data_IF_707127542760
#
_entry.id   IF_707127542760
#
_cell.length_a   1.000
_cell.length_b   1.000
_cell.length_c   1.000
_cell.angle_alpha   90.00
_cell.angle_beta   90.00
_cell.angle_gamma   90.00
#
_symmetry.space_group_name_H-M   'P 1'
#
loop_
_entity.id
_entity.type
_entity.pdbx_description
1 polymer ?
#
# COMPACT_ATOMS: atom_id res chain seq x y z
N UNK A 1 -19.73 -4.86 13.59
CA UNK A 1 -19.19 -4.07 12.67
C UNK A 1 -18.08 -5.58 11.69
N UNK A 2 -18.68 -5.30 10.49
CA UNK A 2 -18.26 -5.73 9.65
C UNK A 2 -17.10 -5.59 8.36
N UNK A 3 -16.21 -6.25 7.88
CA UNK A 3 -15.35 -5.51 6.97
C UNK A 3 -15.00 -6.50 5.59
N UNK A 4 -14.82 -6.24 4.86
CA UNK A 4 -15.11 -6.95 3.58
C UNK A 4 -13.53 -6.99 3.05
N UNK A 5 -12.90 -7.38 2.69
CA UNK A 5 -11.31 -8.42 2.74
C UNK A 5 -11.28 -9.26 1.59
N UNK A 6 -10.15 -8.81 1.24
CA UNK A 6 -9.49 -9.89 0.33
C UNK A 6 -7.88 -10.81 1.15
N UNK A 7 -7.96 -10.10 2.10
CA UNK A 7 -6.30 -11.03 3.07
C UNK A 7 -6.27 -10.07 3.78
N UNK A 8 -6.64 -10.66 5.28
CA UNK A 8 -6.37 -10.09 6.73
C UNK A 8 -5.29 -8.98 7.04
N UNK A 9 -5.18 -8.35 8.27
CA UNK A 9 -6.10 -8.16 9.20
C UNK A 9 -5.80 -7.89 10.58
N UNK A 10 -6.12 -7.30 11.91
CA UNK A 10 -5.03 -6.71 12.13
C UNK A 10 -4.89 -6.49 14.24
N UNK A 11 -3.48 -6.25 15.64
CA UNK A 11 -3.27 -5.89 16.58
C UNK A 11 -4.22 -5.51 17.83
N UNK A 12 -3.71 -5.66 19.30
CA UNK A 12 -3.67 -5.09 20.26
C UNK A 12 -3.06 -5.79 20.86
N UNK A 13 -2.78 -4.85 22.16
CA UNK A 13 -1.79 -5.07 23.45
C UNK A 13 -2.05 -3.66 24.29
N UNK A 14 -2.92 -4.07 25.67
CA UNK A 14 -2.34 -3.00 26.75
C UNK A 14 -2.33 -1.73 27.06
N UNK A 15 -3.32 -1.07 27.97
CA UNK A 15 -3.50 -0.05 28.87
C UNK A 15 -3.94 0.14 29.93
N UNK A 16 -3.59 -1.18 30.96
CA UNK A 16 -4.56 -1.24 32.49
C UNK A 16 -4.42 0.32 32.85
N UNK A 17 -5.21 1.46 33.31
CA UNK A 17 -5.29 2.24 34.67
C UNK A 17 -6.44 1.72 35.29
N UNK A 18 -6.75 1.78 36.42
CA UNK A 18 -8.21 1.67 37.51
C UNK A 18 -8.17 3.28 37.25
N UNK A 19 -9.63 3.60 36.82
CA UNK A 19 -10.51 4.53 37.56
C UNK A 19 -11.87 4.17 37.06
N UNK A 20 -12.99 3.88 37.74
CA UNK A 20 -14.44 3.85 37.73
C UNK A 20 -15.76 5.22 37.45
N UNK A 21 -16.88 4.84 36.99
CA UNK A 21 -17.39 5.98 37.00
C UNK A 21 -17.71 6.35 35.76
N UNK A 22 -18.35 6.46 35.29
CA UNK A 22 -19.79 7.21 34.72
C UNK A 22 -20.56 5.92 33.35
N UNK A 23 -21.49 5.79 33.81
CA UNK A 23 -22.68 5.19 32.29
C UNK A 23 -22.96 6.07 31.61
N UNK A 24 -22.38 6.33 30.81
CA UNK A 24 -22.71 6.60 29.05
C UNK A 24 -23.11 5.66 27.90
N UNK A 25 -23.87 6.18 27.24
CA UNK A 25 -24.79 4.65 26.49
C UNK A 25 -23.24 4.16 25.54
N UNK A 26 -23.39 2.88 25.29
CA UNK A 26 -21.82 2.52 24.84
C UNK A 26 -22.73 2.55 23.47
N UNK A 27 -21.40 3.04 22.31
CA UNK A 27 -21.99 3.39 21.22
C UNK A 27 -20.79 2.27 20.32
N UNK A 28 -21.11 1.80 19.35
CA UNK A 28 -20.76 0.12 19.03
C UNK A 28 -20.18 0.59 17.86
N UNK A 29 -18.85 0.19 17.92
CA UNK A 29 -17.40 0.55 16.63
C UNK A 29 -16.21 0.14 16.53
N UNK A 30 -15.94 -1.31 16.30
CA UNK A 30 -15.42 -2.03 16.03
C UNK A 30 -14.35 -2.16 14.28
N UNK A 31 -13.01 -1.47 13.81
CA UNK A 31 -12.76 -1.29 12.48
C UNK A 31 -11.11 -1.72 12.34
N UNK A 32 -11.06 -2.61 11.19
CA UNK A 32 -9.33 -3.25 10.89
C UNK A 32 -9.94 -3.77 9.55
N UNK A 33 -8.57 -3.51 8.89
CA UNK A 33 -8.81 -3.79 7.37
C UNK A 33 -8.00 -4.49 6.53
N UNK A 34 -8.21 -4.95 5.59
CA UNK A 34 -7.22 -5.51 4.73
C UNK A 34 -8.04 -5.46 2.69
N UNK A 35 -8.08 -5.19 2.23
CA UNK A 35 -6.44 -5.42 1.21
C UNK A 35 -6.51 -4.06 0.16
N UNK A 36 -5.35 -3.72 0.05
CA UNK A 36 -4.90 -2.52 -0.53
C UNK A 36 -3.20 -2.81 0.15
N UNK A 37 -2.75 -3.42 0.19
CA UNK A 37 -1.66 -3.87 1.15
C UNK A 37 -1.96 -3.30 2.52
N UNK A 38 -1.79 -4.61 3.50
CA UNK A 38 -1.80 -4.14 5.00
C UNK A 38 -3.45 -3.41 5.97
N UNK A 39 -3.12 -2.95 6.44
CA UNK A 39 -4.22 -1.62 7.18
C UNK A 39 -4.62 -1.56 8.32
N UNK A 40 -4.55 -1.92 9.97
CA UNK A 40 -4.06 -0.87 11.14
C UNK A 40 -3.76 -0.82 12.17
N UNK A 41 -4.39 -0.39 13.18
CA UNK A 41 -3.73 -0.42 14.58
C UNK A 41 -4.57 0.17 15.69
N UNK A 42 -4.02 -0.64 16.80
CA UNK A 42 -4.59 -0.04 18.13
C UNK A 42 -5.63 1.16 18.22
N UNK A 43 -6.67 -0.04 18.44
CA UNK A 43 -8.10 0.50 18.97
C UNK A 43 -8.39 0.04 20.62
N UNK A 44 -8.84 1.10 21.02
CA UNK A 44 -8.93 0.56 22.04
C UNK A 44 -10.55 -0.03 22.41
N UNK A 45 -9.79 -1.54 22.44
CA UNK A 45 -10.78 -2.41 22.35
C UNK A 45 -11.89 -2.85 23.25
N UNK A 46 -11.62 -1.82 24.60
CA UNK A 46 -12.22 -1.52 25.81
C UNK A 46 -13.55 -1.12 25.55
N UNK A 47 -14.05 -0.69 24.42
CA UNK A 47 -15.48 0.12 23.94
C UNK A 47 -16.06 -0.89 23.51
N UNK A 48 -15.97 -2.28 22.69
CA UNK A 48 -16.58 -2.71 21.93
C UNK A 48 -16.49 -4.34 21.59
N UNK A 49 -17.82 -4.42 21.53
CA UNK A 49 -18.33 -5.44 21.79
C UNK A 49 -17.78 -6.89 20.95
N UNK A 50 -17.73 -6.55 19.26
CA UNK A 50 -17.09 -7.88 18.26
C UNK A 50 -17.00 -7.06 17.33
N UNK A 51 -16.15 -7.54 16.11
CA UNK A 51 -15.68 -7.57 14.55
C UNK A 51 -15.81 -9.36 14.21
N UNK A 52 -16.34 -8.74 13.03
CA UNK A 52 -16.21 -9.94 12.05
C UNK A 52 -15.66 -9.14 10.70
N UNK A 53 -14.72 -9.76 10.19
CA UNK A 53 -13.52 -10.12 8.62
C UNK A 53 -14.19 -10.92 7.99
N UNK A 54 -14.68 -10.77 6.93
CA UNK A 54 -15.25 -11.43 5.20
C UNK A 54 -14.41 -10.95 4.92
N UNK A 55 -13.37 -12.48 4.44
CA UNK A 55 -12.41 -12.22 3.44
C UNK A 55 -12.69 -13.47 2.57
N UNK A 56 -12.05 -13.55 1.65
CA UNK A 56 -12.34 -14.30 0.40
C UNK A 56 -11.02 -15.11 -0.42
N UNK A 57 -10.44 -15.31 0.33
CA UNK A 57 -8.80 -15.20 -0.06
C UNK A 57 -8.44 -15.45 -1.66
N UNK A 58 -8.18 -14.84 -2.03
CA UNK A 58 -8.46 -14.65 -3.81
C UNK A 58 -6.63 -14.30 -3.62
N UNK A 59 -6.56 -15.31 -4.65
CA UNK A 59 -4.85 -15.19 -5.11
C UNK A 59 -4.25 -13.93 -5.98
N UNK A 60 -4.93 -13.41 -6.75
CA UNK A 60 -5.29 -11.88 -7.45
C UNK A 60 -4.73 -10.80 -6.43
N UNK A 61 -3.97 -10.61 -5.39
CA UNK A 61 -4.10 -9.69 -4.59
C UNK A 61 -2.90 -8.11 -4.72
N UNK A 62 -3.30 -7.32 -4.55
CA UNK A 62 -2.64 -5.63 -4.34
C UNK A 62 -1.25 -5.96 -3.23
N UNK A 63 -1.52 -7.16 -1.81
CA UNK A 63 -0.39 -7.08 -1.38
C UNK A 63 0.57 -8.50 -1.42
N UNK A 64 0.05 -9.43 -2.78
CA UNK A 64 0.68 -10.82 -2.84
C UNK A 64 2.44 -10.16 -2.92
N UNK A 65 2.93 -11.13 -2.74
CA UNK A 65 4.18 -11.14 -2.98
C UNK A 65 4.74 -10.05 -1.70
N UNK A 66 6.17 -10.69 -1.14
CA UNK A 66 7.11 -10.66 -0.02
C UNK A 66 7.28 -9.74 0.79
N UNK A 67 7.48 -9.28 0.47
CA UNK A 67 8.27 -7.01 0.44
C UNK A 67 7.39 -6.08 -0.20
N UNK A 68 7.39 -5.28 0.28
CA UNK A 68 6.92 -3.69 0.21
C UNK A 68 7.86 -2.30 0.93
N UNK A 69 7.95 -1.08 0.21
CA UNK A 69 9.07 -0.08 0.62
C UNK A 69 8.04 0.32 1.44
N UNK A 70 8.50 0.68 2.87
CA UNK A 70 8.15 1.96 3.92
C UNK A 70 9.31 2.51 3.67
N UNK A 71 8.63 4.36 3.70
CA UNK A 71 9.46 5.30 4.02
C UNK A 71 8.89 6.61 4.33
N UNK A 72 9.50 7.38 4.97
CA UNK A 72 9.03 8.58 5.20
C UNK A 72 9.15 10.06 4.05
N UNK A 73 9.66 9.49 2.93
CA UNK A 73 10.78 9.95 1.71
C UNK A 73 9.33 10.56 0.66
N UNK A 74 8.48 11.99 1.40
CA UNK A 74 7.61 12.38 0.94
C UNK A 74 8.30 13.69 0.46
N UNK A 75 7.74 14.86 -0.65
CA UNK A 75 7.80 16.05 -0.83
C UNK A 75 6.44 16.47 -0.12
N UNK A 76 6.19 15.97 0.69
CA UNK A 76 4.65 16.32 1.66
C UNK A 76 5.04 16.13 2.85
N UNK A 77 4.14 17.25 3.39
CA UNK A 77 4.08 17.13 5.14
C UNK A 77 3.37 16.32 5.35
N UNK A 78 1.94 15.89 4.89
CA UNK A 78 0.91 15.22 5.23
C UNK A 78 0.96 13.34 5.21
N UNK A 79 1.59 13.08 4.13
CA UNK A 79 2.65 12.16 3.98
C UNK A 79 3.47 11.52 4.95
N UNK A 80 4.75 12.68 5.33
CA UNK A 80 5.71 12.29 6.13
C UNK A 80 4.85 11.93 7.54
N UNK A 81 4.49 12.64 7.63
CA UNK A 81 3.55 12.67 9.84
C UNK A 81 2.83 11.48 9.31
N UNK A 82 2.09 10.89 8.16
CA UNK A 82 1.25 9.41 8.12
C UNK A 82 1.87 8.08 8.09
N UNK A 83 3.09 8.34 7.53
CA UNK A 83 4.46 7.54 7.36
C UNK A 83 4.67 7.10 8.90
N UNK A 84 5.35 8.35 9.75
CA UNK A 84 5.93 8.09 10.94
C UNK A 84 5.13 7.78 11.85
N UNK A 85 3.56 8.22 11.79
CA UNK A 85 2.55 7.08 12.71
C UNK A 85 2.28 6.05 12.35
N UNK A 86 2.63 5.25 10.96
CA UNK A 86 2.42 3.75 10.46
C UNK A 86 3.98 2.98 11.19
N UNK A 87 5.00 3.80 11.15
CA UNK A 87 5.91 3.44 11.65
C UNK A 87 5.93 3.09 13.21
N UNK A 88 5.56 4.13 13.61
CA UNK A 88 5.56 3.84 15.17
C UNK A 88 4.25 2.30 15.69
N UNK A 89 3.29 2.23 14.98
CA UNK A 89 2.40 1.19 14.97
C UNK A 89 2.99 0.12 14.36
N UNK A 90 3.78 -0.27 13.48
CA UNK A 90 4.15 -1.48 13.37
C UNK A 90 5.38 -1.44 13.70
N UNK A 91 5.74 -0.75 14.94
CA UNK A 91 6.97 -0.94 15.94
C UNK A 91 5.81 -1.60 17.15
N UNK A 92 4.48 -1.40 17.45
CA UNK A 92 3.94 -1.84 18.30
C UNK A 92 3.86 -3.23 17.87
N UNK A 93 3.19 -3.42 16.76
CA UNK A 93 2.78 -5.05 16.22
C UNK A 93 4.00 -5.37 16.44
N UNK A 94 5.02 -5.24 16.32
CA UNK A 94 6.21 -6.02 16.43
C UNK A 94 6.76 -6.52 17.59
N UNK A 95 6.00 -5.85 18.49
CA UNK A 95 6.57 -6.26 20.15
C UNK A 95 5.49 -7.57 20.12
N UNK A 96 4.60 -7.98 18.98
CA UNK A 96 3.96 -9.53 19.95
C UNK A 96 4.27 -10.30 18.27
N UNK A 97 5.28 -9.89 17.56
CA UNK A 97 5.28 -10.54 16.40
C UNK A 97 6.52 -11.80 16.46
N UNK A 98 6.57 -12.99 16.19
CA UNK A 98 7.76 -13.81 16.41
C UNK A 98 8.78 -13.43 15.27
N UNK A 99 8.34 -12.64 13.91
CA UNK A 99 9.78 -12.41 13.56
C UNK A 99 9.89 -11.03 13.00
N UNK A 100 10.59 -10.19 12.60
CA UNK A 100 10.41 -8.64 12.44
C UNK A 100 9.61 -8.50 11.29
N UNK A 101 9.35 -7.13 11.40
CA UNK A 101 8.45 -7.14 10.40
C UNK A 101 8.78 -5.96 9.07
N UNK A 102 10.19 -5.46 9.73
CA UNK A 102 10.66 -4.51 9.02
C UNK A 102 12.48 -4.81 8.39
N UNK A 103 12.74 -4.79 7.59
CA UNK A 103 14.30 -4.78 7.39
C UNK A 103 14.54 -3.90 7.15
N UNK A 104 15.41 -3.31 8.33
CA UNK A 104 16.22 -1.64 7.72
C UNK A 104 17.37 -1.72 6.70
N UNK A 105 17.28 -0.86 5.90
CA UNK A 105 17.85 -0.85 4.46
C UNK A 105 18.59 0.55 4.53
N UNK A 106 17.62 1.67 4.97
CA UNK A 106 17.61 2.94 4.28
C UNK A 106 16.67 3.22 3.20
N UNK A 107 16.35 4.40 2.75
CA UNK A 107 15.96 4.47 1.47
C UNK A 107 16.67 5.88 0.30
N UNK A 108 17.46 5.21 -0.71
CA UNK A 108 18.52 6.42 -1.44
C UNK A 108 17.34 6.68 -2.44
N UNK A 109 16.67 7.75 -2.66
CA UNK A 109 16.02 8.15 -3.59
C UNK A 109 16.95 9.00 -4.38
N UNK A 110 16.59 8.76 -5.83
CA UNK A 110 17.24 8.78 -6.83
C UNK A 110 17.30 10.09 -8.26
N UNK A 111 17.40 10.90 -8.26
CA UNK A 111 17.13 11.65 -8.98
C UNK A 111 17.78 12.05 -10.43
N UNK A 112 17.06 11.86 -11.36
CA UNK A 112 17.24 11.95 -13.33
C UNK A 112 17.75 13.35 -13.19
N UNK A 113 16.78 14.37 -12.57
CA UNK A 113 17.49 16.26 -12.42
C UNK A 113 17.33 16.16 -10.64
N UNK A 114 18.15 17.19 -10.55
CA UNK A 114 18.25 17.69 -8.88
C UNK A 114 17.30 18.02 -8.39
N UNK A 115 16.06 19.07 -9.49
CA UNK A 115 15.20 19.46 -8.84
C UNK A 115 13.71 18.97 -8.44
N UNK A 116 14.16 16.94 -9.24
CA UNK A 116 13.19 16.37 -8.59
C UNK A 116 13.48 16.11 -7.03
N UNK A 117 14.78 15.96 -6.56
CA UNK A 117 14.94 15.82 -5.10
C UNK A 117 15.02 16.78 -3.89
N UNK A 118 14.69 18.41 -4.63
CA UNK A 118 14.90 19.30 -3.62
C UNK A 118 13.50 19.68 -2.85
N UNK A 119 12.52 19.37 -3.92
CA UNK A 119 10.98 19.48 -2.92
C UNK A 119 11.23 18.72 -1.40
N UNK A 120 11.59 17.55 -1.80
CA UNK A 120 12.14 16.37 -0.83
C UNK A 120 12.86 16.78 0.39
N UNK A 121 14.15 16.87 -0.12
CA UNK A 121 15.12 17.40 1.24
C UNK A 121 14.66 18.47 1.44
N UNK A 122 13.91 19.87 0.86
CA UNK A 122 13.04 20.62 1.75
C UNK A 122 11.99 20.34 2.73
N UNK A 123 11.41 19.23 2.23
CA UNK A 123 10.09 18.73 3.26
C UNK A 123 10.75 17.82 4.62
N UNK A 124 11.96 17.37 4.21
CA UNK A 124 12.71 16.84 5.33
C UNK A 124 13.32 18.17 6.19
N UNK A 125 13.97 19.34 5.54
CA UNK A 125 14.40 20.53 6.79
C UNK A 125 13.17 20.73 6.99
N UNK A 126 11.95 21.22 6.91
CA UNK A 126 10.64 21.60 7.48
C UNK A 126 10.33 20.29 8.76
N UNK A 127 10.45 19.28 8.50
CA UNK A 127 10.04 18.12 9.57
C UNK A 127 11.38 18.09 10.39
N UNK A 128 12.44 18.25 10.43
CA UNK A 128 13.44 17.83 11.16
C UNK A 128 13.54 16.19 10.89
N UNK A 129 13.82 15.96 9.48
CA UNK A 129 13.12 14.49 9.25
C UNK A 129 15.40 14.00 8.95
N UNK A 130 16.07 13.33 9.52
CA UNK A 130 17.12 13.00 8.93
C UNK A 130 17.20 12.68 7.67
N UNK A 131 18.74 13.05 7.04
CA UNK A 131 18.50 12.49 5.30
C UNK A 131 20.06 13.16 5.24
N UNK A 132 20.57 12.57 3.99
CA UNK A 132 21.83 13.16 3.55
C UNK A 132 21.86 13.13 1.92
N UNK A 133 22.55 14.77 1.48
CA UNK A 133 22.48 14.28 -0.01
C UNK A 133 23.86 13.65 -0.37
N UNK A 134 24.24 13.17 -1.06
CA UNK A 134 24.94 11.92 -1.53
C UNK A 134 25.48 12.47 -3.00
N UNK A 135 26.41 12.80 -3.68
CA UNK A 135 26.93 12.95 -5.24
C UNK A 135 27.43 11.30 -5.27
N UNK A 136 27.20 10.98 -6.77
CA UNK A 136 27.94 9.76 -7.20
C UNK A 136 29.07 8.88 -6.57
N UNK A 137 30.16 9.81 -5.93
CA UNK A 137 31.12 9.21 -5.21
C UNK A 137 30.86 8.90 -4.26
N UNK A 138 30.43 9.26 -3.53
CA UNK A 138 29.85 9.25 -2.25
C UNK A 138 29.05 8.21 -2.06
N UNK A 139 27.71 7.70 -3.19
CA UNK A 139 27.02 6.74 -3.31
C UNK A 139 28.01 5.21 -3.42
N UNK A 140 28.87 5.61 -4.60
CA UNK A 140 29.63 4.22 -5.15
C UNK A 140 30.61 3.55 -4.15
N UNK A 141 31.21 4.50 -3.48
CA UNK A 141 32.19 4.28 -1.49
C UNK A 141 31.84 3.74 -0.38
N UNK A 142 29.91 4.30 -0.56
CA UNK A 142 29.08 3.71 0.50
C UNK A 142 28.27 2.32 0.05
N UNK A 143 28.49 1.94 -1.12
CA UNK A 143 27.55 1.21 -1.88
C UNK A 143 28.68 0.47 -3.17
N UNK A 144 29.12 0.01 -3.19
CA UNK A 144 30.07 -0.51 -4.60
C UNK A 144 29.37 -1.21 -5.06
N UNK A 145 28.74 -2.23 -5.07
CA UNK A 145 27.66 -3.24 -6.31
C UNK A 145 26.92 -2.61 -6.77
N UNK A 146 26.10 -0.79 -6.39
CA UNK A 146 25.75 -0.12 -7.42
C UNK A 146 26.51 0.27 -8.41
N UNK A 147 25.62 0.95 -9.49
CA UNK A 147 25.95 1.59 -10.32
C UNK A 147 25.39 2.79 -10.47
N UNK A 148 25.74 3.95 -10.57
CA UNK A 148 24.49 5.20 -10.51
C UNK A 148 25.40 6.11 -11.50
N UNK A 149 25.35 5.91 -12.68
CA UNK A 149 25.81 6.75 -13.55
C UNK A 149 25.29 8.15 -13.60
N UNK A 150 26.54 8.89 -13.21
CA UNK A 150 26.67 10.86 -13.35
C UNK A 150 25.67 11.36 -14.90
N UNK A 151 25.28 10.74 -16.08
CA UNK A 151 24.73 10.67 -16.97
C UNK A 151 23.28 10.62 -16.76
N UNK A 152 22.96 9.82 -15.72
CA UNK A 152 21.51 9.71 -15.62
C UNK A 152 20.99 10.16 -14.59
N UNK A 153 22.27 9.99 -13.40
CA UNK A 153 21.36 10.56 -11.78
C UNK A 153 22.21 11.87 -11.83
N UNK A 154 21.68 12.71 -11.92
CA UNK A 154 22.19 13.95 -11.54
C UNK A 154 22.67 14.09 -9.58
N UNK A 155 21.28 13.74 -8.76
CA UNK A 155 21.51 13.97 -7.45
C UNK A 155 21.02 12.83 -6.83
N UNK A 156 21.22 12.49 -5.32
CA UNK A 156 20.51 11.45 -4.32
C UNK A 156 20.64 11.85 -3.30
N UNK A 157 19.40 11.07 -2.28
CA UNK A 157 19.11 12.07 -1.14
C UNK A 157 19.01 10.74 -0.58
N UNK A 158 19.79 10.37 0.45
CA UNK A 158 19.45 8.82 1.30
C UNK A 158 18.80 9.45 2.48
N UNK A 159 17.85 8.50 3.13
CA UNK A 159 17.00 8.84 4.30
C UNK A 159 17.02 7.67 5.40
N UNK A 160 17.65 7.30 6.20
CA UNK A 160 17.91 6.43 7.31
C UNK A 160 16.36 5.40 7.11
N UNK A 161 15.63 6.10 7.72
CA UNK A 161 13.94 6.43 8.25
C UNK A 161 13.36 6.05 7.06
N UNK A 162 13.85 4.62 5.73
CA UNK A 162 13.18 4.04 4.77
C UNK A 162 13.88 2.67 4.93
N UNK A 163 12.91 1.69 4.96
CA UNK A 163 13.15 0.13 5.00
C UNK A 163 12.11 -0.42 4.35
N UNK A 164 12.63 -2.12 3.97
CA UNK A 164 11.87 -2.80 3.50
C UNK A 164 10.62 -3.17 4.65
N UNK A 165 9.34 -3.68 4.23
CA UNK A 165 8.13 -4.11 5.21
C UNK A 165 8.08 -5.19 4.52
N UNK A 166 8.35 -6.80 5.79
CA UNK A 166 8.18 -8.14 5.33
C UNK A 166 6.33 -8.54 5.10
N UNK A 167 5.68 -8.49 4.01
CA UNK A 167 4.46 -8.31 3.54
C UNK A 167 3.49 -9.07 4.59
N UNK A 168 4.26 -10.43 3.88
CA UNK A 168 3.31 -11.77 4.57
C UNK A 168 3.56 -11.72 6.33
N UNK A 169 4.94 -11.72 6.90
CA UNK A 169 5.06 -11.52 8.56
C UNK A 169 3.69 -10.46 9.09
N UNK A 170 3.49 -9.22 8.36
CA UNK A 170 3.09 -7.95 8.99
C UNK A 170 1.20 -8.57 8.56
N UNK A 171 0.92 -9.14 7.20
CA UNK A 171 -0.26 -9.68 7.57
C UNK A 171 -0.53 -11.12 8.37
N UNK A 172 0.69 -11.86 8.85
CA UNK A 172 0.21 -12.99 9.74
C UNK A 172 0.65 -12.36 11.35
N UNK A 173 0.95 -11.52 11.50
CA UNK A 173 1.45 -11.14 12.94
C UNK A 173 -0.04 -10.16 13.40
N UNK A 174 -0.41 -9.13 12.29
CA UNK A 174 -2.11 -8.85 12.54
C UNK A 174 -2.98 -9.85 12.59
N UNK A 175 -2.93 -10.89 11.50
CA UNK A 175 -4.11 -11.96 11.86
C UNK A 175 -4.13 -12.72 13.26
N UNK A 176 -2.99 -13.31 13.25
CA UNK A 176 -2.55 -13.55 14.92
C UNK A 176 -3.10 -13.22 16.04
N UNK A 177 -3.08 -11.81 16.30
CA UNK A 177 -3.75 -10.49 16.73
C UNK A 177 -5.25 -10.43 17.27
N UNK A 178 -6.29 -10.43 15.70
CA UNK A 178 -7.94 -10.68 15.33
C UNK A 178 -7.94 -12.28 16.22
N UNK A 179 -7.62 -12.84 16.34
CA UNK A 179 -8.07 -14.32 16.85
C UNK A 179 -7.12 -14.17 18.36
N UNK A 180 -6.58 -13.56 18.64
CA UNK A 180 -6.27 -13.48 19.86
C UNK A 180 -7.26 -12.66 20.73
N UNK A 181 -7.98 -11.59 20.15
CA UNK A 181 -9.02 -11.02 20.96
C UNK A 181 -10.46 -11.15 20.49
N UNK A 182 -10.74 -11.63 19.30
CA UNK A 182 -11.85 -11.60 19.19
C UNK A 182 -12.29 -13.58 18.88
N UNK A 183 -11.29 -14.18 18.82
CA UNK A 183 -11.66 -15.97 18.96
C UNK A 183 -11.70 -16.10 17.45
N UNK A 184 -12.14 -17.71 16.80
CA UNK A 184 -11.84 -17.49 15.55
C UNK A 184 -13.47 -16.75 14.74
N UNK A 185 -14.27 -16.32 15.33
CA UNK A 185 -15.34 -16.31 15.11
C UNK A 185 -15.06 -14.77 14.46
N UNK A 186 -14.07 -14.11 13.99
CA UNK A 186 -13.90 -12.25 14.19
C UNK A 186 -13.25 -12.86 12.86
N UNK A 187 -12.87 -13.85 12.08
CA UNK A 187 -12.15 -13.78 10.64
C UNK A 187 -13.11 -15.27 10.33
N UNK A 188 -13.69 -14.87 9.18
CA UNK A 188 -14.39 -15.71 8.00
C UNK A 188 -13.72 -15.48 6.79
N UNK A 189 -12.69 -17.08 6.36
CA UNK A 189 -11.95 -17.09 5.21
C UNK A 189 -13.25 -17.30 4.16
N UNK A 190 -13.96 -17.10 3.96
CA UNK A 190 -15.10 -16.85 3.00
C UNK A 190 -16.01 -16.16 1.95
N UNK A 191 -16.09 -16.13 0.81
CA UNK A 191 -15.91 -14.85 0.05
C UNK A 191 -17.33 -14.17 -0.24
N UNK A 192 -17.64 -12.95 0.29
CA UNK A 192 -18.90 -12.20 0.32
C UNK A 192 -19.34 -12.42 -0.69
N UNK A 193 -20.62 -13.05 -0.85
CA UNK A 193 -21.56 -12.90 -2.38
C UNK A 193 -22.89 -12.13 -2.04
N UNK A 194 -23.44 -11.47 -0.78
CA UNK A 194 -24.21 -10.30 -1.25
C UNK A 194 -23.97 -9.83 0.35
N UNK A 195 -24.93 -8.23 0.46
CA UNK A 195 -24.64 -7.32 0.89
C UNK A 195 -26.05 -6.36 1.18
N UNK A 196 -26.57 -7.11 2.32
CA UNK A 196 -28.21 -6.21 2.18
C UNK A 196 -28.18 -5.22 3.32
N UNK A 197 -28.11 -3.75 2.31
CA UNK A 197 -28.59 -2.34 3.78
C UNK A 197 -29.53 -2.32 4.35
N UNK A 198 -30.58 -2.29 3.93
CA UNK A 198 -31.73 -2.46 4.47
C UNK A 198 -31.60 -3.12 6.00
N UNK A 199 -31.62 -4.55 5.99
CA UNK A 199 -31.00 -5.54 7.03
C UNK A 199 -29.86 -5.60 7.67
N UNK A 200 -28.77 -4.70 7.06
CA UNK A 200 -27.46 -4.91 7.49
C UNK A 200 -26.85 -6.40 7.63
N UNK A 201 -26.55 -7.11 6.82
CA UNK A 201 -25.84 -8.15 6.75
C UNK A 201 -25.25 -8.52 5.71
N UNK A 202 -24.71 -8.88 5.65
CA UNK A 202 -23.34 -10.07 4.64
C UNK A 202 -23.86 -10.88 4.97
N UNK A 203 -23.74 -11.80 3.38
CA UNK A 203 -23.51 -13.31 3.79
C UNK A 203 -22.79 -13.62 2.48
N UNK A 204 -21.76 -14.67 2.62
CA UNK A 204 -21.06 -15.33 2.40
C UNK A 204 -21.36 -16.71 1.81
N UNK A 205 -20.09 -16.82 1.03
CA UNK A 205 -20.54 -18.20 -0.12
C UNK A 205 -21.32 -19.43 0.64
N UNK A 206 -20.18 -19.83 1.71
CA UNK A 206 -21.21 -21.01 2.20
C UNK A 206 -22.66 -20.79 2.82
N UNK A 207 -23.40 -19.56 2.90
CA UNK A 207 -24.79 -19.11 3.69
C UNK A 207 -24.88 -18.38 4.43
N UNK A 208 -23.83 -18.17 5.35
CA UNK A 208 -23.51 -17.57 6.67
C UNK A 208 -24.09 -16.32 6.50
N UNK A 209 -24.68 -16.06 7.53
CA UNK A 209 -25.49 -14.55 7.40
C UNK A 209 -24.74 -13.65 8.80
N UNK A 210 -24.46 -12.99 8.66
CA UNK A 210 -23.49 -11.91 9.71
C UNK A 210 -23.84 -10.24 9.43
N UNK A 211 -24.35 -10.12 10.77
CA UNK A 211 -25.12 -9.01 11.48
C UNK A 211 -24.29 -7.73 11.48
N UNK A 212 -24.85 -6.31 10.75
CA UNK A 212 -23.32 -5.30 11.03
C UNK A 212 -24.13 -3.95 11.60
N UNK A 213 -23.20 -3.54 12.05
CA UNK A 213 -23.97 -1.75 12.63
C UNK A 213 -23.53 -0.86 12.00
N UNK A 214 -22.19 -1.32 11.02
CA UNK A 214 -21.37 0.01 10.09
C UNK A 214 -20.98 -1.28 9.34
N UNK A 215 -20.36 -0.64 8.25
CA UNK A 215 -19.73 -1.97 7.21
C UNK A 215 -18.50 -0.96 6.81
N UNK A 216 -17.26 -1.72 6.83
CA UNK A 216 -16.46 -1.10 6.27
C UNK A 216 -15.85 -1.67 5.10
N UNK A 217 -16.14 -1.25 3.82
CA UNK A 217 -15.38 -2.01 2.15
C UNK A 217 -13.91 -1.53 1.83
N UNK A 218 -13.30 -2.50 2.06
CA UNK A 218 -11.43 -2.52 2.20
C UNK A 218 -11.36 -3.19 0.75
N UNK A 219 -11.94 -3.06 -0.35
CA UNK A 219 -11.70 -4.38 -1.04
C UNK A 219 -10.79 -4.11 -2.29
N UNK A 220 -9.89 -3.44 -2.65
CA UNK A 220 -8.70 -3.34 -3.24
C UNK A 220 -9.71 -2.41 -4.23
N UNK A 221 -8.85 -3.37 -5.60
CA UNK A 221 -9.67 -3.24 -6.66
C UNK A 221 -11.11 -3.89 -7.37
N UNK A 222 -11.28 -4.72 -6.10
CA UNK A 222 -12.87 -4.97 -6.45
C UNK A 222 -13.58 -4.33 -5.38
N UNK A 223 -13.38 -2.89 -5.14
CA UNK A 223 -14.26 -1.66 -4.34
C UNK A 223 -15.22 -1.53 -4.99
N UNK A 224 -15.12 -1.18 -6.18
CA UNK A 224 -16.30 -1.02 -6.60
C UNK A 224 -16.88 -1.80 -7.13
N UNK A 225 -16.77 -3.08 -7.55
CA UNK A 225 -17.59 -4.40 -7.65
C UNK A 225 -18.64 -5.11 -6.14
N UNK A 226 -18.02 -4.07 -5.41
CA UNK A 226 -18.49 -3.94 -3.85
C UNK A 226 -19.15 -3.39 -3.59
N UNK A 227 -19.47 -1.96 -4.23
CA UNK A 227 -20.28 -0.82 -3.97
C UNK A 227 -21.11 -1.07 -5.41
N UNK A 228 -21.26 -1.68 -6.13
CA UNK A 228 -22.39 -1.69 -7.48
C UNK A 228 -23.27 -3.13 -6.85
N UNK A 229 -22.90 -4.18 -5.91
CA UNK A 229 -23.39 -4.73 -5.22
C UNK A 229 -24.55 -4.85 -4.14
N UNK A 230 -23.88 -3.14 -3.43
CA UNK A 230 -24.70 -3.31 -2.56
C UNK A 230 -25.64 -1.34 -3.33
N UNK A 231 -25.53 -1.56 -4.57
CA UNK A 231 -26.29 -0.60 -5.14
C UNK A 231 -26.44 1.09 -4.92
N UNK A 232 -24.80 1.12 -4.88
CA UNK A 232 -24.12 2.68 -4.38
C UNK A 232 -23.60 3.07 -5.23
N UNK A 233 -23.41 4.43 -5.48
CA UNK A 233 -22.17 5.14 -6.58
C UNK A 233 -20.67 4.56 -6.16
N UNK A 234 -20.35 4.32 -7.25
CA UNK A 234 -19.13 4.03 -7.58
C UNK A 234 -18.23 5.09 -8.30
N UNK A 235 -16.68 4.65 -7.52
CA UNK A 235 -16.38 5.56 -7.11
C UNK A 235 -15.40 5.65 -8.46
N UNK A 236 -14.17 6.94 -8.49
CA UNK A 236 -13.42 6.73 -10.22
C UNK A 236 -12.23 6.43 -9.86
N UNK A 237 -12.58 5.07 -9.70
CA UNK A 237 -11.03 3.48 -9.60
C UNK A 237 -10.68 3.29 -10.83
N UNK A 238 -9.86 3.02 -11.03
CA UNK A 238 -9.19 2.48 -12.25
C UNK A 238 -8.28 1.26 -11.96
N UNK A 239 -8.26 -0.07 -12.02
CA UNK A 239 -7.12 -0.90 -12.22
C UNK A 239 -6.40 -1.11 -12.79
N UNK A 240 -5.10 -1.17 -12.88
CA UNK A 240 -3.47 -1.71 -12.73
C UNK A 240 -3.09 -2.82 -12.80
N UNK A 241 -2.31 -3.85 -13.70
CA UNK A 241 -1.59 -4.96 -13.08
C UNK A 241 -0.04 -4.77 -13.58
N UNK A 242 1.11 -4.35 -12.58
CA UNK A 242 1.94 -3.55 -12.45
C UNK A 242 2.80 -5.45 -12.30
N UNK A 243 4.30 -5.09 -12.59
CA UNK A 243 4.58 -6.48 -12.59
C UNK A 243 5.90 -6.10 -11.80
N UNK A 244 6.68 -7.30 -10.89
CA UNK A 244 7.80 -7.13 -10.13
C UNK A 244 8.98 -8.48 -10.86
N UNK A 245 10.00 -8.30 -10.53
CA UNK A 245 10.88 -9.16 -10.97
C UNK A 245 11.96 -9.12 -9.78
N UNK A 246 12.44 -10.65 -9.32
CA UNK A 246 13.52 -10.89 -8.61
C UNK A 246 14.41 -12.06 -9.17
N UNK A 247 15.70 -10.98 -9.51
CA UNK A 247 16.82 -11.60 -10.04
C UNK A 247 17.56 -11.90 -8.85
N UNK A 248 18.03 -13.08 -8.98
CA UNK A 248 18.97 -14.07 -8.56
C UNK A 248 20.17 -13.50 -8.09
N UNK A 249 20.95 -13.46 -7.16
CA UNK A 249 22.29 -12.98 -6.43
C UNK A 249 23.24 -14.31 -6.73
N UNK A 250 24.20 -13.92 -7.25
CA UNK A 250 25.66 -14.40 -7.51
C UNK A 250 25.63 -15.65 -6.06
N UNK A 251 26.05 -16.79 -6.53
CA UNK A 251 26.25 -18.12 -5.57
C UNK A 251 27.25 -17.45 -4.78
N UNK A 252 27.17 -17.26 -3.13
CA UNK A 252 28.14 -16.88 -2.26
C UNK A 252 28.17 -15.49 -2.18
N UNK A 253 27.49 -14.78 -2.95
CA UNK A 253 27.57 -13.02 -2.55
C UNK A 253 26.08 -12.50 -2.10
N UNK A 254 25.16 -13.93 -1.57
CA UNK A 254 24.00 -13.10 -1.15
C UNK A 254 23.81 -11.83 -0.53
N UNK A 255 24.73 -11.69 0.87
CA UNK A 255 24.88 -10.62 2.08
C UNK A 255 25.22 -9.52 1.24
N UNK A 256 26.33 -9.37 -0.02
CA UNK A 256 26.21 -8.03 -0.24
C UNK A 256 25.62 -7.68 -0.98
N UNK A 257 24.12 -8.31 -1.57
CA UNK A 257 22.77 -7.55 -2.16
C UNK A 257 21.90 -7.58 -1.06
N UNK A 258 21.96 -8.04 0.17
CA UNK A 258 21.27 -8.07 1.19
C UNK A 258 20.46 -6.78 1.90
N UNK A 259 19.88 -6.09 2.94
CA UNK A 259 18.93 -5.45 3.42
C UNK A 259 20.50 -4.45 4.51
N UNK A 260 21.36 -5.52 4.47
CA UNK A 260 22.56 -4.83 5.87
C UNK A 260 23.26 -4.37 4.28
N UNK A 261 23.66 -4.76 3.22
CA UNK A 261 24.94 -3.89 2.33
C UNK A 261 24.16 -2.96 0.98
N UNK A 262 22.80 -3.17 1.18
CA UNK A 262 22.21 -1.90 0.17
C UNK A 262 20.68 -1.67 0.42
N UNK A 263 20.60 -0.11 0.23
CA UNK A 263 19.04 0.50 0.53
C UNK A 263 18.34 0.07 -0.30
N UNK A 264 17.14 0.36 0.12
CA UNK A 264 15.72 0.64 -0.98
C UNK A 264 16.01 1.67 -1.95
N UNK A 265 16.08 1.62 -3.46
CA UNK A 265 16.25 2.47 -4.05
C UNK A 265 14.87 2.79 -5.12
N UNK A 266 15.16 4.19 -5.59
CA UNK A 266 13.78 4.79 -5.66
C UNK A 266 14.26 5.68 -6.70
N UNK A 267 13.51 5.73 -8.26
CA UNK A 267 14.09 6.58 -9.16
C UNK A 267 13.03 7.72 -9.01
N UNK A 268 13.44 9.15 -9.01
CA UNK A 268 12.58 10.13 -9.29
C UNK A 268 12.68 10.81 -10.54
N UNK A 269 11.73 10.67 -11.31
CA UNK A 269 11.66 10.89 -12.53
C UNK A 269 10.56 12.64 -12.11
N UNK A 270 11.01 13.74 -13.05
CA UNK A 270 10.34 14.51 -12.83
C UNK A 270 8.41 14.14 -13.72
N UNK A 271 7.91 14.33 -13.19
CA UNK A 271 6.83 13.72 -14.06
C UNK A 271 6.36 14.74 -15.57
N UNK A 272 5.94 14.15 -16.34
CA UNK A 272 5.56 14.85 -17.46
C UNK A 272 4.94 16.36 -17.07
N UNK A 273 4.02 16.11 -16.35
CA UNK A 273 3.48 17.58 -16.19
C UNK A 273 3.37 17.43 -14.32
N UNK A 274 3.12 18.84 -14.03
CA UNK A 274 3.49 18.74 -12.75
C UNK A 274 2.54 18.31 -12.03
N UNK A 275 1.33 17.91 -11.95
CA UNK A 275 0.32 17.74 -11.47
C UNK A 275 -0.19 15.73 -11.63
N UNK A 276 1.12 15.28 -12.08
CA UNK A 276 1.32 13.95 -11.81
C UNK A 276 2.24 13.02 -10.93
N UNK A 277 1.53 12.38 -10.54
CA UNK A 277 2.67 11.19 -9.40
C UNK A 277 3.72 10.44 -10.14
N UNK A 278 4.97 10.50 -9.28
CA UNK A 278 5.76 10.19 -10.49
C UNK A 278 5.65 8.74 -10.62
N UNK A 279 6.46 8.30 -12.05
CA UNK A 279 6.78 7.34 -12.67
C UNK A 279 8.22 6.65 -11.93
N UNK A 280 8.71 5.54 -11.82
CA UNK A 280 10.09 5.38 -11.90
C UNK A 280 10.07 3.48 -11.75
N UNK A 281 11.44 3.29 -11.27
CA UNK A 281 12.03 2.00 -10.86
C UNK A 281 12.27 2.45 -9.51
N UNK A 282 12.01 1.02 -9.14
CA UNK A 282 12.22 0.69 -7.66
C UNK A 282 12.63 -0.47 -7.32
N UNK A 283 13.88 -0.47 -6.26
CA UNK A 283 14.57 -1.64 -5.82
C UNK A 283 14.07 -2.05 -4.32
N UNK A 284 14.07 -3.19 -3.71
CA UNK A 284 14.46 -3.38 -2.80
C UNK A 284 15.47 -4.81 -2.67
N UNK A 285 15.88 -4.71 -1.68
CA UNK A 285 17.22 -5.57 -1.57
C UNK A 285 17.14 -6.60 -1.10
N UNK A 286 17.98 -7.59 -1.20
CA UNK A 286 17.68 -9.31 -0.57
C UNK A 286 16.92 -9.22 0.81
N UNK A 287 16.12 -10.28 1.00
CA UNK A 287 15.69 -9.76 2.34
C UNK A 287 16.01 -11.49 2.49
N UNK A 288 16.56 -11.66 4.32
CA UNK A 288 16.90 -12.82 4.36
C UNK A 288 15.92 -14.25 4.98
N UNK A 289 14.48 -13.11 5.25
CA UNK A 289 13.29 -13.56 5.53
C UNK A 289 12.42 -13.77 4.39
N UNK A 290 13.08 -13.31 2.98
CA UNK A 290 12.14 -13.37 1.84
C UNK A 290 12.15 -13.92 0.39
N UNK A 291 11.88 -13.67 -0.46
CA UNK A 291 12.25 -14.41 -1.93
C UNK A 291 13.45 -14.27 -2.11
N UNK A 292 14.35 -15.15 -2.24
CA UNK A 292 15.75 -15.18 -3.04
C UNK A 292 15.84 -14.43 -4.40
N UNK A 293 17.09 -13.45 -3.92
CA UNK A 293 17.84 -12.18 -5.14
C UNK A 293 17.02 -10.81 -4.30
N UNK A 294 17.06 -10.16 -5.20
CA UNK A 294 17.15 -8.63 -5.44
C UNK A 294 16.10 -8.30 -6.11
N UNK A 295 14.90 -7.23 -5.25
CA UNK A 295 13.62 -7.03 -6.14
C UNK A 295 13.56 -5.88 -6.87
N UNK A 296 13.03 -5.68 -8.07
CA UNK A 296 12.79 -4.65 -9.21
C UNK A 296 11.33 -4.85 -9.49
N UNK A 297 10.88 -3.32 -9.71
CA UNK A 297 9.63 -3.22 -10.39
C UNK A 297 9.46 -1.75 -11.03
N UNK A 298 8.70 -1.34 -12.25
CA UNK A 298 8.33 -0.36 -12.34
C UNK A 298 6.72 0.18 -11.76
N UNK A 299 6.77 1.23 -11.64
CA UNK A 299 5.88 2.04 -11.09
C UNK A 299 4.63 2.29 -11.93
N UNK A 300 3.63 2.16 -11.84
CA UNK A 300 2.57 2.46 -13.04
C UNK A 300 2.31 2.47 -14.31
N UNK A 301 3.02 1.33 -14.60
CA UNK A 301 3.43 0.66 -16.34
C UNK A 301 2.61 -0.23 -16.84
N UNK A 302 1.93 -0.85 -15.38
CA UNK A 302 1.01 -2.33 -15.73
C UNK A 302 0.04 -1.68 -16.79
N UNK A 303 -0.80 -2.31 -17.61
CA UNK A 303 -1.46 -2.82 -18.53
C UNK A 303 -3.25 -2.04 -17.22
N UNK A 304 -4.01 -1.43 -18.03
CA UNK A 304 -5.58 -1.01 -17.12
C UNK A 304 -6.59 -1.74 -17.23
N UNK A 305 -7.42 -2.72 -16.51
CA UNK A 305 -8.60 -3.24 -16.46
C UNK A 305 -9.94 -2.53 -16.40
N UNK A 306 -10.75 -2.30 -17.11
CA UNK A 306 -11.84 -1.83 -16.80
C UNK A 306 -12.83 -3.35 -17.55
N UNK A 307 -13.98 -4.29 -16.61
CA UNK A 307 -14.63 -5.18 -17.13
C UNK A 307 -15.36 -5.52 -15.65
N UNK A 308 -16.28 -6.65 -15.89
CA UNK A 308 -17.38 -6.83 -15.19
C UNK A 308 -17.09 -6.94 -13.43
N UNK A 309 -15.50 -7.80 -13.41
CA UNK A 309 -14.89 -7.79 -12.14
C UNK A 309 -14.38 -6.21 -11.42
N UNK A 310 -13.57 -5.23 -12.79
CA UNK A 310 -12.74 -4.31 -12.16
C UNK A 310 -13.92 -2.88 -12.68
N UNK A 311 -15.07 -3.15 -12.67
CA UNK A 311 -15.64 -1.81 -13.00
C UNK A 311 -15.08 -0.17 -12.95
N UNK A 312 -14.97 0.60 -13.46
CA UNK A 312 -15.24 2.02 -12.93
C UNK A 312 -16.52 2.81 -12.94
N UNK A 313 -16.22 4.01 -12.85
CA UNK A 313 -17.63 5.04 -12.75
C UNK A 313 -17.93 5.78 -13.65
N UNK A 314 -19.31 5.89 -13.61
CA UNK A 314 -19.83 6.26 -15.41
C UNK A 314 -19.24 7.53 -15.67
N UNK A 315 -18.52 7.76 -16.97
CA UNK A 315 -18.22 8.93 -17.40
C UNK A 315 -16.27 8.77 -16.76
N UNK A 316 -15.72 7.90 -15.91
CA UNK A 316 -14.47 7.53 -16.00
C UNK A 316 -14.05 6.63 -18.06
N UNK A 317 -12.69 7.18 -18.08
CA UNK A 317 -12.28 7.27 -19.25
C UNK A 317 -11.14 6.56 -19.18
N UNK A 318 -9.69 5.94 -20.02
CA UNK A 318 -8.32 5.86 -20.07
C UNK A 318 -7.61 7.34 -20.02
N UNK A 319 -8.58 8.81 -21.06
CA UNK A 319 -7.70 10.11 -20.78
C UNK A 319 -8.25 10.85 -19.60
N UNK A 320 -9.20 9.61 -18.24
CA UNK A 320 -9.04 10.20 -16.89
C UNK A 320 -8.01 9.82 -15.75
N UNK A 321 -7.66 8.57 -16.77
CA UNK A 321 -5.79 8.10 -16.06
C UNK A 321 -5.04 8.60 -16.53
N UNK A 322 -5.14 9.90 -16.68
CA UNK A 322 -3.77 11.23 -17.28
C UNK A 322 -2.41 10.75 -17.24
N UNK A 323 -2.77 9.60 -15.48
CA UNK A 323 -0.69 9.45 -15.51
C UNK A 323 -0.73 8.21 -16.22
N UNK A 324 -1.54 7.63 -17.16
CA UNK A 324 -1.07 6.82 -18.31
C UNK A 324 -1.30 7.53 -19.56
N UNK A 325 -1.55 8.42 -20.16
CA UNK A 325 -1.72 8.84 -21.28
C UNK A 325 -0.66 9.60 -22.07
N UNK A 326 0.32 9.42 -21.26
CA UNK A 326 2.07 10.01 -21.96
C UNK A 326 2.50 9.54 -23.10
N UNK A 327 2.81 9.87 -23.83
CA UNK A 327 3.40 9.26 -25.44
C UNK A 327 4.74 9.09 -25.81
N UNK A 328 5.06 8.63 -24.28
CA UNK A 328 6.42 7.71 -23.80
C UNK A 328 5.55 6.31 -24.12
N UNK A 329 4.79 6.02 -23.68
CA UNK A 329 4.35 4.83 -23.88
C UNK A 329 3.59 4.84 -25.49
N UNK A 330 4.26 3.96 -26.22
CA UNK A 330 4.45 3.80 -27.45
C UNK A 330 3.88 2.22 -27.30
N UNK A 331 2.57 1.93 -26.75
CA UNK A 331 2.17 0.70 -26.83
C UNK A 331 0.73 0.12 -25.69
N UNK A 332 0.74 1.15 -24.75
CA UNK A 332 -0.35 0.84 -23.06
C UNK A 332 -1.63 1.69 -23.38
N UNK A 333 -2.27 1.93 -24.45
CA UNK A 333 -3.75 2.34 -23.96
C UNK A 333 -4.31 1.08 -23.96
N UNK A 334 -3.65 -0.15 -23.46
CA UNK A 334 -4.39 -1.69 -23.71
C UNK A 334 -4.99 -1.81 -22.03
N UNK A 335 -6.25 -1.97 -22.23
CA UNK A 335 -7.46 -2.72 -21.70
C UNK A 335 -7.20 -3.46 -21.89
N UNK A 336 -6.66 -4.66 -21.27
CA UNK A 336 -7.15 -6.24 -20.68
C UNK A 336 -8.56 -6.50 -20.22
N UNK A 337 -9.30 -7.48 -20.63
CA UNK A 337 -10.94 -7.56 -20.40
C UNK A 337 -10.29 -8.98 -19.69
N UNK A 338 -9.30 -9.43 -19.13
CA UNK A 338 -9.44 -9.97 -18.07
C UNK A 338 -7.82 -9.73 -17.53
N UNK A 339 -7.58 -11.09 -15.93
CA UNK A 339 -6.56 -10.62 -15.63
C UNK A 339 -5.33 -11.23 -16.74
N UNK A 340 -3.85 -10.57 -16.53
CA UNK A 340 -2.80 -11.07 -17.22
C UNK A 340 -1.88 -12.50 -16.31
N UNK A 341 -2.55 -13.61 -16.38
CA UNK A 341 -1.21 -14.33 -15.93
C UNK A 341 0.13 -14.77 -16.06
N UNK A 342 0.31 -14.19 -17.14
CA UNK A 342 1.60 -14.41 -18.20
C UNK A 342 2.60 -13.66 -17.64
N UNK A 343 3.94 -13.25 -18.11
CA UNK A 343 4.89 -12.63 -17.74
C UNK A 343 4.70 -11.48 -18.93
N UNK A 344 4.59 -9.91 -18.81
CA UNK A 344 4.46 -9.04 -19.44
C UNK A 344 6.15 -8.89 -20.02
N UNK A 345 6.33 -9.46 -21.02
CA UNK A 345 7.47 -9.15 -21.90
C UNK A 345 7.93 -7.52 -22.47
N UNK A 346 6.67 -6.61 -21.81
CA UNK A 346 7.50 -5.06 -22.15
C UNK A 346 8.29 -4.88 -20.41
N UNK A 347 7.23 -5.00 -19.51
CA UNK A 347 7.97 -4.84 -17.83
C UNK A 347 9.17 -5.49 -17.85
N UNK A 348 8.94 -6.34 -18.09
CA UNK A 348 10.20 -7.41 -17.91
C UNK A 348 11.69 -6.77 -18.54
N UNK A 349 11.50 -5.88 -20.10
CA UNK A 349 12.40 -5.64 -20.61
C UNK A 349 12.43 -4.31 -19.59
N UNK A 350 11.91 -3.64 -19.38
CA UNK A 350 12.23 -2.31 -18.83
C UNK A 350 12.69 -2.85 -17.01
N UNK A 351 12.29 -3.79 -16.74
CA UNK A 351 13.23 -4.09 -14.78
C UNK A 351 14.51 -4.34 -15.36
N UNK A 352 14.62 -5.24 -16.45
CA UNK A 352 16.50 -5.67 -16.78
C UNK A 352 16.98 -4.67 -17.21
N UNK A 353 16.36 -3.75 -18.13
CA UNK A 353 17.43 -2.38 -18.39
C UNK A 353 17.96 -1.81 -16.76
N UNK A 354 16.34 -1.73 -16.06
CA UNK A 354 16.95 -0.90 -14.83
C UNK A 354 17.91 -1.43 -13.52
N UNK A 355 17.49 -3.18 -13.81
CA UNK A 355 18.61 -3.91 -13.25
C UNK A 355 20.20 -3.78 -13.92
N UNK A 356 20.26 -3.91 -15.27
CA UNK A 356 21.53 -3.23 -15.81
C UNK A 356 21.93 -2.23 -15.17
N UNK A 357 21.40 -1.46 -15.15
CA UNK A 357 21.64 0.37 -14.65
C UNK A 357 21.98 0.32 -13.42
N UNK A 358 21.47 -0.22 -12.76
CA UNK A 358 21.74 0.03 -11.15
C UNK A 358 22.51 -0.88 -10.15
N UNK A 359 22.16 -1.98 -10.92
CA UNK A 359 23.15 -3.54 -10.36
C UNK A 359 23.68 -4.31 -11.20
N UNK A 360 24.96 -3.74 -11.54
CA UNK A 360 25.17 -4.62 -13.12
C UNK A 360 26.03 -5.94 -12.38
N UNK A 361 26.05 -6.10 -11.06
CA UNK A 361 26.60 -7.58 -10.58
C UNK A 361 25.32 -8.76 -10.48
N UNK A 362 24.55 -8.41 -11.10
CA UNK A 362 23.24 -9.33 -11.10
C UNK A 362 23.05 -9.54 -12.83
N UNK A 363 22.80 -10.79 -13.33
CA UNK A 363 22.20 -11.29 -14.67
C UNK A 363 20.95 -11.17 -14.82
N UNK A 364 19.95 -10.50 -15.28
CA UNK A 364 18.83 -10.25 -15.52
C UNK A 364 18.27 -11.23 -17.16
N UNK A 365 19.57 -11.47 -17.36
CA UNK A 365 19.48 -12.75 -18.70
C UNK A 365 19.00 -14.33 -18.32
N UNK A 366 19.27 -14.32 -17.06
CA UNK A 366 19.03 -15.26 -16.59
C UNK A 366 17.50 -15.58 -16.21
N UNK A 367 17.07 -16.64 -15.69
CA UNK A 367 15.71 -16.96 -15.70
C UNK A 367 15.56 -16.41 -14.55
N UNK A 368 14.78 -15.24 -13.97
CA UNK A 368 14.48 -14.76 -12.65
C UNK A 368 14.05 -15.60 -11.41
N UNK A 369 14.44 -15.40 -10.06
CA UNK A 369 13.87 -16.22 -9.08
C UNK A 369 12.44 -16.25 -8.41
N UNK A 370 11.96 -15.24 -9.32
CA UNK A 370 10.45 -14.75 -9.38
C UNK A 370 10.03 -13.80 -10.31
N UNK A 371 9.05 -14.12 -10.55
CA UNK A 371 7.99 -12.94 -11.47
C UNK A 371 6.95 -12.98 -10.57
N UNK A 372 6.08 -11.92 -10.37
CA UNK A 372 4.70 -11.40 -9.87
C UNK A 372 3.93 -10.42 -10.81
N UNK A 373 3.14 -10.84 -10.91
CA UNK A 373 2.04 -9.66 -11.16
C UNK A 373 0.73 -9.00 -9.67
N UNK A 374 1.29 -8.08 -9.47
CA UNK A 374 0.27 -6.99 -8.81
C UNK A 374 -0.38 -6.18 -9.02
N UNK A 375 -1.66 -6.48 -8.59
CA UNK A 375 -2.45 -5.33 -8.92
C UNK A 375 -2.92 -3.99 -8.04
N UNK A 376 -2.87 -2.64 -8.88
CA UNK A 376 -2.90 -1.51 -8.23
C UNK A 376 -4.44 -1.02 -7.90
N UNK A 377 -5.35 -0.41 -7.75
CA UNK A 377 -6.57 0.40 -7.29
C UNK A 377 -6.01 1.88 -7.30
N UNK A 378 -5.78 2.34 -8.66
CA UNK A 378 -5.57 3.55 -8.32
C UNK A 378 -6.72 4.71 -8.77
N UNK A 379 -6.85 6.01 -8.02
CA UNK A 379 -7.66 7.35 -8.17
C UNK A 379 -7.51 7.92 -9.36
N UNK A 380 -8.46 8.24 -9.77
CA UNK A 380 -8.87 9.18 -11.23
C UNK A 380 -8.89 10.65 -10.97
N UNK A 381 -8.89 10.80 -9.75
CA UNK A 381 -9.20 12.70 -9.26
C UNK A 381 -7.99 13.22 -9.27
N UNK A 382 -8.12 14.57 -9.97
CA UNK A 382 -7.13 15.36 -9.87
C UNK A 382 -5.57 15.04 -8.65
N UNK A 383 -6.18 14.90 -7.28
CA UNK A 383 -4.89 14.97 -6.53
C UNK A 383 -4.72 13.14 -6.11
N UNK A 384 -4.78 12.40 -7.06
CA UNK A 384 -4.57 11.01 -7.28
C UNK A 384 -4.04 10.28 -5.57
N UNK A 385 -5.22 10.92 -4.35
CA UNK A 385 -4.90 10.82 -3.21
C UNK A 385 -6.37 9.42 -3.06
N UNK A 386 -5.38 8.45 -1.64
CA UNK A 386 -6.41 7.85 -1.91
C UNK A 386 -7.68 8.47 -0.85
N UNK A 387 -8.49 7.73 0.01
CA UNK A 387 -9.51 7.36 0.15
C UNK A 387 -9.81 6.74 1.48
N UNK A 388 -10.16 7.62 2.29
CA UNK A 388 -10.45 7.40 3.37
C UNK A 388 -12.05 7.91 4.02
N UNK A 389 -13.08 7.19 3.92
CA UNK A 389 -14.36 8.20 4.30
C UNK A 389 -15.65 7.27 4.59
N UNK A 390 -16.93 8.33 5.18
CA UNK A 390 -18.00 7.84 5.08
C UNK A 390 -18.87 7.92 3.65
N UNK A 391 -19.41 6.82 3.39
CA UNK A 391 -19.72 7.18 2.16
C UNK A 391 -21.05 7.73 1.78
N UNK A 392 -21.11 8.64 0.80
CA UNK A 392 -22.21 10.10 1.00
C UNK A 392 -23.42 9.72 0.95
N UNK A 393 -23.73 8.09 0.47
CA UNK A 393 -24.98 7.57 0.00
C UNK A 393 -25.42 6.74 1.27
N UNK A 394 -24.52 6.49 2.51
CA UNK A 394 -24.85 5.77 2.99
C UNK A 394 -23.90 5.99 4.63
N UNK A 395 -24.21 6.30 5.36
CA UNK A 395 -23.65 7.33 6.87
C UNK A 395 -23.24 5.44 7.62
N UNK A 396 -23.96 4.52 7.24
CA UNK A 396 -23.58 3.51 8.05
C UNK A 396 -22.24 2.46 7.33
N UNK A 397 -22.06 2.72 5.86
CA UNK A 397 -20.78 2.19 4.81
C UNK A 397 -19.04 3.22 5.07
N UNK A 398 -18.44 2.66 5.51
CA UNK A 398 -17.05 3.35 5.04
C UNK A 398 -16.31 3.04 4.23
N UNK A 399 -15.67 3.48 3.13
CA UNK A 399 -14.88 3.07 2.15
C UNK A 399 -13.36 3.35 2.07
N UNK A 400 -12.16 2.60 1.88
CA UNK A 400 -11.03 2.61 1.76
C UNK A 400 -10.42 1.88 0.38
N UNK A 401 -9.75 2.39 -0.21
CA UNK A 401 -8.94 2.11 -1.52
C UNK A 401 -8.46 3.42 -2.61
N UNK A 402 -8.32 3.25 -3.15
CA UNK A 402 -7.66 4.26 -3.92
C UNK A 402 -5.82 4.39 -3.91
N UNK A 403 -5.32 2.95 -3.36
CA UNK A 403 -3.82 3.13 -2.63
C UNK A 403 -2.79 3.88 -3.79
N UNK A 404 -3.48 3.32 -5.16
CA UNK A 404 -2.29 3.50 -6.46
C UNK A 404 -0.44 2.86 -6.01
N UNK A 405 -0.97 1.75 -6.18
CA UNK A 405 0.52 1.17 -5.44
C UNK A 405 1.33 1.60 -4.49
N UNK A 406 0.65 2.37 -3.83
CA UNK A 406 1.63 3.27 -2.46
C UNK A 406 1.32 2.51 -0.73
N UNK A 407 -0.16 2.27 -0.77
CA UNK A 407 -0.96 1.91 0.57
C UNK A 407 -0.44 1.37 1.50
N UNK A 408 0.16 0.17 1.61
CA UNK A 408 0.92 -0.67 2.36
C UNK A 408 1.94 0.62 3.43
N UNK A 409 2.65 1.28 3.04
CA UNK A 409 3.28 1.49 4.35
C UNK A 409 2.51 2.97 5.01
N UNK A 410 1.46 3.31 4.76
CA UNK A 410 0.66 4.68 5.49
C UNK A 410 -0.21 3.45 6.41
N UNK A 411 0.47 2.16 6.88
CA UNK A 411 -0.45 1.30 6.57
C UNK A 411 -1.54 1.27 7.68
N UNK A 412 -1.14 0.92 9.15
CA UNK A 412 -1.61 0.84 10.54
C UNK A 412 -2.26 2.37 10.51
N UNK A 413 -1.99 3.40 10.02
CA UNK A 413 -2.06 4.84 10.09
C UNK A 413 -3.62 4.71 9.34
N UNK A 414 -3.84 4.81 8.17
CA UNK A 414 -5.21 4.40 7.09
C UNK A 414 -6.41 3.75 8.11
N UNK A 415 -5.51 2.37 8.99
CA UNK A 415 -6.53 1.63 9.39
C UNK A 415 -6.64 2.52 11.23
N UNK A 416 -6.35 3.32 11.72
CA UNK A 416 -6.56 3.91 12.96
C UNK A 416 -7.74 4.61 12.38
N UNK A 417 -7.18 5.79 11.42
CA UNK A 417 -8.55 6.48 10.33
C UNK A 417 -9.55 5.86 10.43
N UNK A 418 -10.22 4.98 9.85
CA UNK A 418 -11.29 4.44 10.01
C UNK A 418 -11.92 3.65 10.99
N UNK A 419 -10.72 3.67 11.96
CA UNK A 419 -11.14 3.08 13.54
C UNK A 419 -11.94 4.36 14.33
N UNK A 420 -11.42 5.50 14.13
CA UNK A 420 -11.30 7.39 14.06
C UNK A 420 -12.81 7.19 13.66
N UNK A 421 -13.73 7.11 12.44
CA UNK A 421 -14.48 7.06 11.75
C UNK A 421 -15.62 6.27 12.05
N UNK A 422 -15.34 4.98 12.80
CA UNK A 422 -16.83 4.39 13.29
C UNK A 422 -16.85 4.46 14.58
N UNK A 423 -15.51 4.66 15.47
CA UNK A 423 -15.78 4.80 17.16
C UNK A 423 -16.26 6.15 17.00
N UNK A 424 -16.22 7.40 16.67
CA UNK A 424 -16.01 8.70 16.56
C UNK A 424 -14.79 9.06 17.60
N UNK A 425 -14.10 8.43 17.41
CA UNK A 425 -12.60 8.79 18.13
C UNK A 425 -11.71 10.08 17.34
N UNK A 426 -10.92 10.96 18.29
CA UNK A 426 -9.80 11.57 17.29
C UNK A 426 -9.04 11.11 16.93
N UNK A 427 -8.92 11.25 15.45
CA UNK A 427 -7.53 11.27 14.50
C UNK A 427 -6.51 11.71 15.42
N UNK A 428 -5.71 10.81 15.06
CA UNK A 428 -4.04 10.74 15.61
C UNK A 428 -3.13 12.51 14.31
N UNK A 429 -3.78 11.92 13.25
CA UNK A 429 -3.28 12.96 12.20
C UNK A 429 -4.24 13.88 11.66
N UNK A 430 -4.69 14.58 12.15
CA UNK A 430 -5.92 15.00 11.69
C UNK A 430 -5.99 15.92 10.35
N UNK A 431 -4.76 16.33 9.71
CA UNK A 431 -4.92 17.09 8.88
C UNK A 431 -4.94 15.87 7.46
N UNK A 432 -4.23 14.73 7.92
CA UNK A 432 -4.64 13.32 7.29
C UNK A 432 -5.94 13.11 6.61
N UNK A 433 -6.89 13.35 7.61
CA UNK A 433 -7.91 13.00 7.29
C UNK A 433 -8.61 14.12 6.38
N UNK A 434 -8.65 15.38 6.54
CA UNK A 434 -9.07 16.44 5.64
C UNK A 434 -8.42 16.32 4.79
N UNK A 435 -7.42 16.11 4.16
CA UNK A 435 -7.03 15.56 2.83
C UNK A 435 -7.64 13.65 2.36
N UNK A 436 -7.55 13.26 2.90
CA UNK A 436 -7.86 11.99 2.09
C UNK A 436 -9.40 11.61 2.21
N UNK A 437 -10.54 12.40 2.74
CA UNK A 437 -11.97 12.12 3.30
C UNK A 437 -12.22 12.08 1.81
N UNK A 438 -13.22 11.17 1.82
CA UNK A 438 -14.08 10.91 0.66
C UNK A 438 -15.52 12.13 0.17
N UNK A 439 -15.29 13.15 0.79
CA UNK A 439 -16.34 14.20 0.21
C UNK A 439 -14.91 15.49 0.39
N UNK A 440 -13.68 15.59 0.40
CA UNK A 440 -13.08 16.48 -0.53
C UNK A 440 -13.68 17.40 -1.35
N UNK A 441 -13.04 18.54 -1.03
CA UNK A 441 -13.49 19.80 -2.40
C UNK A 441 -13.14 19.12 -3.97
N UNK A 442 -11.93 18.55 -4.32
CA UNK A 442 -11.64 18.06 -5.51
C UNK A 442 -12.27 16.73 -5.99
N UNK A 443 -13.36 16.32 -5.28
CA UNK A 443 -14.57 14.86 -5.61
C UNK A 443 -15.58 15.54 -5.87
N UNK A 444 -15.65 17.02 -6.10
CA UNK A 444 -17.17 17.86 -6.48
C UNK A 444 -17.10 18.41 -7.86
#
# INVERSE_FOLDING_TARGET
VIVLCNGVSITASHLIGHTASHVHKRKEALVTFAQGGANASKVRLEWLSSVVICDGGHAEKGSWGESRIARVSYADDVLVKLARRSYELYGELGKTSAEPLMCKTGCLDVGFKRESLDKLAQTYDRLAQPYQRLNHHEVQQRWPMLQLSSEYVEASVYCPLGDAVCAGVVLEALKDQILRHGGPAAMVDDPVVQIDRQRKTVTTADGSVIPYSKLVVAAGIWTNRTLRKMSLPLLPLVSSIEQQTYYSTPPGMEDLYSSSHLPVIIEHNPPPQPQMKRRGGYMIPHLSNGVDGVKFGMHRQGPLLDNEDFPMAPGSTAASAKHFSCSATRGHDVWCSRWPEEEDAHLRAETDAFCKRVLPGLDPSAPPALTMRCPYDQQLYADEDFVVGVHPADPDVIVVGGFAGEGFKFGPAIGEMAACLVTGASFKVPESYHRFRLNRKTLI
#
